data_IF_125411016510
#
_entry.id   IF_125411016510
#
_cell.length_a   1.000
_cell.length_b   1.000
_cell.length_c   1.000
_cell.angle_alpha   90.00
_cell.angle_beta   90.00
_cell.angle_gamma   90.00
#
_symmetry.space_group_name_H-M   'P 1'
#
loop_
_entity.id
_entity.type
_entity.pdbx_description
1 polymer ?
#
# COMPACT_ATOMS: atom_id res chain seq x y z
N UNK A 1 22.77 -12.77 -5.25
CA UNK A 1 21.96 -11.22 -5.53
C UNK A 1 20.53 -11.39 -4.96
N UNK A 2 20.56 -10.47 -3.89
CA UNK A 2 18.98 -10.21 -3.27
C UNK A 2 17.88 -10.28 -4.28
N UNK A 3 17.06 -11.21 -4.44
CA UNK A 3 15.85 -11.24 -5.12
C UNK A 3 14.87 -9.57 -5.31
N UNK A 4 14.45 -9.11 -6.12
CA UNK A 4 14.02 -7.81 -5.84
C UNK A 4 12.36 -7.89 -6.01
N UNK A 5 12.21 -6.92 -5.25
CA UNK A 5 10.56 -5.87 -5.22
C UNK A 5 10.61 -4.87 -5.88
N UNK A 6 9.92 -4.75 -7.26
CA UNK A 6 9.68 -3.75 -8.05
C UNK A 6 8.60 -3.26 -7.77
N UNK A 7 8.53 -1.49 -7.39
CA UNK A 7 7.76 -0.62 -7.66
C UNK A 7 7.45 -0.28 -8.65
N UNK A 8 6.81 -0.25 -9.12
CA UNK A 8 6.18 0.63 -10.37
C UNK A 8 5.14 1.76 -10.35
N UNK A 9 4.89 3.42 -10.72
CA UNK A 9 4.08 3.93 -11.23
C UNK A 9 3.20 3.20 -12.18
N UNK A 10 1.67 3.63 -11.82
CA UNK A 10 0.56 3.28 -13.00
C UNK A 10 0.76 3.35 -14.15
N UNK A 11 0.42 1.49 -14.76
CA UNK A 11 0.55 1.43 -15.83
C UNK A 11 -0.10 1.79 -17.53
N UNK A 12 -1.01 2.72 -16.41
CA UNK A 12 -1.72 3.80 -18.00
C UNK A 12 -1.09 5.37 -18.33
N UNK A 13 -1.18 5.91 -19.15
CA UNK A 13 -1.10 5.54 -20.29
C UNK A 13 -0.30 4.21 -21.13
N UNK A 14 0.92 4.26 -20.90
CA UNK A 14 2.38 3.93 -21.22
C UNK A 14 2.79 3.19 -20.17
N UNK A 15 2.87 1.62 -20.29
CA UNK A 15 2.96 0.96 -19.45
C UNK A 15 4.80 0.51 -19.39
N UNK A 16 5.09 0.21 -18.63
CA UNK A 16 6.44 0.06 -18.22
C UNK A 16 6.80 -1.20 -17.09
N UNK A 17 5.90 -2.38 -17.69
CA UNK A 17 5.91 -3.85 -16.76
C UNK A 17 6.67 -4.58 -17.70
N UNK A 18 6.88 -4.79 -18.66
CA UNK A 18 7.25 -5.47 -19.76
C UNK A 18 8.99 -5.31 -19.55
N UNK A 19 9.49 -3.80 -19.62
CA UNK A 19 10.49 -3.54 -19.47
C UNK A 19 10.85 -3.62 -18.16
N UNK A 20 10.00 -3.89 -17.42
CA UNK A 20 10.76 -3.98 -15.75
C UNK A 20 10.80 -5.56 -15.56
N UNK A 21 9.22 -6.77 -16.09
CA UNK A 21 10.08 -7.83 -16.52
C UNK A 21 11.83 -8.25 -17.28
N UNK A 22 11.65 -7.60 -18.05
CA UNK A 22 13.16 -7.85 -18.91
C UNK A 22 14.58 -7.66 -18.04
N UNK A 23 14.20 -6.44 -17.20
CA UNK A 23 15.30 -6.31 -16.49
C UNK A 23 15.17 -7.29 -15.65
N UNK A 24 14.96 -8.15 -14.78
CA UNK A 24 14.85 -9.27 -14.22
C UNK A 24 14.97 -10.53 -14.49
N UNK A 25 15.05 -10.51 -16.05
CA UNK A 25 14.95 -12.12 -17.01
C UNK A 25 13.45 -12.92 -16.73
N UNK A 26 12.53 -12.12 -16.65
CA UNK A 26 11.19 -13.24 -16.27
C UNK A 26 10.46 -13.32 -17.79
N UNK A 27 10.85 -14.41 -18.12
CA UNK A 27 10.11 -14.99 -19.74
C UNK A 27 9.06 -15.62 -19.25
N UNK A 28 8.95 -16.96 -18.39
CA UNK A 28 8.37 -17.44 -17.90
C UNK A 28 6.48 -16.80 -17.33
N UNK A 29 5.73 -17.68 -16.89
CA UNK A 29 4.61 -17.31 -16.23
C UNK A 29 4.57 -16.36 -15.30
N UNK A 30 3.76 -15.17 -15.61
CA UNK A 30 3.14 -13.98 -13.98
C UNK A 30 1.97 -14.61 -13.34
N UNK A 31 2.33 -14.77 -12.02
CA UNK A 31 0.95 -15.16 -11.05
C UNK A 31 0.73 -13.50 -11.05
N UNK A 32 -0.52 -13.24 -11.16
CA UNK A 32 -1.37 -11.72 -10.99
C UNK A 32 -2.57 -11.22 -9.83
N UNK A 33 -2.20 -10.80 -8.63
CA UNK A 33 -3.36 -10.46 -8.15
C UNK A 33 -3.64 -9.12 -8.39
N UNK A 34 -5.29 -9.25 -8.58
CA UNK A 34 -5.98 -7.75 -8.90
C UNK A 34 -6.68 -7.18 -7.43
N UNK A 35 -7.12 -5.86 -7.20
CA UNK A 35 -8.37 -5.95 -6.06
C UNK A 35 -9.40 -6.38 -6.42
N UNK A 36 -10.01 -6.39 -7.60
CA UNK A 36 -11.48 -7.32 -8.46
C UNK A 36 -12.48 -7.15 -8.21
N UNK A 37 -12.50 -5.50 -7.11
CA UNK A 37 -13.31 -5.04 -6.69
C UNK A 37 -14.93 -4.23 -7.83
N UNK A 38 -13.96 -3.87 -8.65
CA UNK A 38 -14.60 -3.01 -9.50
C UNK A 38 -14.50 -3.41 -10.98
N UNK A 39 -15.57 -3.74 -11.81
CA UNK A 39 -15.70 -3.83 -12.91
C UNK A 39 -14.35 -4.01 -13.94
N UNK A 40 -13.91 -2.92 -14.15
CA UNK A 40 -12.20 -2.14 -14.52
C UNK A 40 -11.27 -2.84 -13.98
N UNK A 41 -11.22 -3.65 -12.91
CA UNK A 41 -10.05 -4.44 -12.21
C UNK A 41 -10.17 -5.54 -12.83
N UNK A 42 -11.42 -6.09 -13.18
CA UNK A 42 -11.46 -7.53 -13.72
C UNK A 42 -11.36 -7.66 -14.96
N UNK A 43 -11.04 -6.58 -15.34
CA UNK A 43 -10.59 -6.04 -17.10
C UNK A 43 -9.18 -6.35 -17.18
N UNK A 44 -8.35 -7.64 -17.07
CA UNK A 44 -7.11 -7.75 -17.10
C UNK A 44 -6.45 -7.51 -18.67
N UNK A 45 -7.25 -7.79 -19.54
CA UNK A 45 -6.99 -8.17 -20.71
C UNK A 45 -5.63 -7.61 -21.44
N UNK A 46 -5.80 -6.23 -21.45
CA UNK A 46 -5.04 -4.83 -21.78
C UNK A 46 -3.50 -5.02 -20.71
N UNK A 47 -3.91 -5.72 -19.46
CA UNK A 47 -2.52 -6.15 -18.60
C UNK A 47 -1.87 -7.29 -19.80
N UNK A 48 -2.56 -8.32 -19.80
CA UNK A 48 -1.95 -9.23 -20.68
C UNK A 48 -1.10 -9.27 -22.10
N UNK A 49 -1.89 -8.25 -22.58
CA UNK A 49 -1.19 -7.82 -23.79
C UNK A 49 0.23 -7.24 -23.26
N UNK A 50 -0.04 -6.43 -22.62
CA UNK A 50 1.58 -5.56 -21.89
C UNK A 50 2.25 -6.54 -21.53
N UNK A 51 2.29 -7.25 -20.52
CA UNK A 51 2.59 -8.09 -19.90
C UNK A 51 4.15 -9.17 -20.39
N UNK A 52 3.27 -9.11 -21.53
CA UNK A 52 4.27 -10.32 -23.29
C UNK A 52 4.13 -11.68 -22.54
N UNK A 53 4.30 -12.33 -21.11
CA UNK A 53 4.27 -13.66 -20.59
C UNK A 53 2.53 -13.90 -20.34
N UNK A 54 2.62 -15.40 -20.12
CA UNK A 54 1.56 -16.39 -19.77
C UNK A 54 1.11 -15.73 -18.45
N UNK A 55 -0.37 -14.92 -17.97
CA UNK A 55 -0.50 -14.55 -17.07
C UNK A 55 -1.51 -16.04 -16.00
N UNK A 56 -1.05 -16.00 -14.83
CA UNK A 56 -1.75 -16.84 -13.85
C UNK A 56 -2.90 -16.54 -12.78
N UNK A 57 -3.93 -15.49 -13.06
CA UNK A 57 -4.41 -15.12 -12.23
C UNK A 57 -5.18 -15.34 -10.90
N UNK A 58 -4.67 -14.81 -10.12
CA UNK A 58 -5.08 -15.06 -8.43
C UNK A 58 -6.12 -14.50 -8.06
N UNK A 59 -7.77 -14.42 -8.77
CA UNK A 59 -9.17 -13.79 -8.62
C UNK A 59 -9.07 -14.01 -7.00
N UNK A 60 -8.26 -13.39 -6.23
CA UNK A 60 -8.28 -13.45 -4.32
C UNK A 60 -9.60 -12.66 -4.12
N UNK A 61 -10.54 -11.59 -4.71
CA UNK A 61 -11.78 -11.66 -4.22
C UNK A 61 -13.21 -12.32 -4.72
N UNK A 62 -12.95 -12.58 -5.45
CA UNK A 62 -13.93 -13.83 -6.14
C UNK A 62 -13.88 -15.20 -5.00
N UNK A 63 -12.83 -15.60 -4.64
CA UNK A 63 -12.29 -16.25 -4.14
C UNK A 63 -13.01 -15.84 -2.54
N UNK A 64 -13.11 -14.92 -1.88
CA UNK A 64 -13.41 -14.43 -0.54
C UNK A 64 -14.78 -14.88 -0.86
N UNK A 65 -15.76 -13.98 -1.73
CA UNK A 65 -16.97 -14.03 -2.13
C UNK A 65 -17.25 -15.12 -1.51
N UNK A 66 -17.41 -15.91 -2.41
CA UNK A 66 -17.95 -17.72 -2.61
C UNK A 66 -17.47 -18.54 -1.14
N UNK A 67 -16.37 -18.20 -0.57
CA UNK A 67 -15.90 -18.29 0.74
C UNK A 67 -16.66 -17.87 1.40
N UNK A 68 -17.31 -16.58 2.10
CA UNK A 68 -17.82 -15.85 3.17
C UNK A 68 -19.51 -16.48 2.62
N UNK A 69 -19.52 -16.79 1.39
CA UNK A 69 -21.22 -17.50 1.40
C UNK A 69 -21.06 -18.96 1.78
N UNK A 70 -20.25 -19.65 1.31
CA UNK A 70 -20.17 -21.04 1.77
C UNK A 70 -19.85 -21.38 3.16
N UNK A 71 -18.61 -20.55 3.70
CA UNK A 71 -18.61 -20.36 5.61
C UNK A 71 -19.29 -19.58 6.26
N UNK A 72 -20.87 -19.52 6.69
CA UNK A 72 -21.10 -18.60 7.65
C UNK A 72 -20.14 -18.63 8.48
N UNK A 73 -19.60 -19.28 9.72
CA UNK A 73 -18.99 -19.15 10.55
C UNK A 73 -17.40 -18.78 10.38
N UNK A 74 -16.74 -18.72 9.45
CA UNK A 74 -15.66 -17.70 9.00
C UNK A 74 -15.99 -15.92 9.06
N UNK A 75 -17.38 -16.15 7.76
CA UNK A 75 -17.93 -14.68 8.00
C UNK A 75 -17.94 -13.89 8.99
N UNK A 76 -19.19 -14.43 10.27
CA UNK A 76 -19.42 -14.05 11.58
C UNK A 76 -17.92 -13.59 11.77
N UNK A 77 -16.58 -14.50 11.96
CA UNK A 77 -15.39 -13.96 12.93
C UNK A 77 -15.11 -12.90 12.07
N UNK A 78 -15.10 -12.73 10.87
CA UNK A 78 -14.23 -12.18 9.71
C UNK A 78 -14.78 -10.39 10.16
N UNK A 79 -16.30 -10.49 10.17
CA UNK A 79 -16.92 -9.39 10.20
C UNK A 79 -16.71 -8.93 11.39
N UNK A 80 -16.88 -9.31 12.65
CA UNK A 80 -16.61 -8.87 13.67
C UNK A 80 -15.35 -8.20 14.21
N UNK A 81 -14.17 -8.67 13.63
CA UNK A 81 -12.88 -8.22 13.55
C UNK A 81 -12.82 -7.02 12.69
N UNK A 82 -13.76 -7.25 11.72
CA UNK A 82 -13.42 -5.99 10.44
C UNK A 82 -14.84 -4.58 11.29
N UNK A 83 -15.24 -5.07 12.18
CA UNK A 83 -16.04 -4.12 12.99
C UNK A 83 -15.24 -3.57 13.71
N UNK A 84 -14.09 -3.87 14.69
CA UNK A 84 -13.32 -3.30 15.34
C UNK A 84 -11.97 -2.75 14.97
N UNK A 85 -12.17 -2.75 13.88
CA UNK A 85 -11.42 -2.19 12.80
C UNK A 85 -11.63 -1.07 12.50
N UNK A 86 -12.63 -0.81 11.97
CA UNK A 86 -13.45 0.40 11.59
C UNK A 86 -14.04 1.29 12.89
N UNK A 87 -14.29 0.67 14.55
CA UNK A 87 -14.28 1.39 15.28
C UNK A 87 -12.82 2.40 15.96
N UNK A 88 -12.03 1.39 15.81
CA UNK A 88 -10.63 2.00 15.85
C UNK A 88 -10.27 3.43 14.89
N UNK A 89 -10.96 2.79 13.60
CA UNK A 89 -10.46 4.29 12.51
C UNK A 89 -11.44 5.27 13.02
N UNK A 90 -12.52 5.07 13.18
CA UNK A 90 -13.44 6.38 13.22
C UNK A 90 -12.77 7.37 14.75
N UNK A 91 -11.92 6.55 15.83
CA UNK A 91 -11.25 7.15 16.76
C UNK A 91 -10.34 7.65 16.39
N UNK A 92 -9.53 7.00 15.40
CA UNK A 92 -8.43 7.63 14.92
C UNK A 92 -8.87 8.94 14.00
N UNK A 93 -9.56 8.49 13.47
CA UNK A 93 -10.47 10.54 12.38
C UNK A 93 -10.85 10.96 13.27
N UNK A 94 -11.08 11.03 14.47
CA UNK A 94 -11.96 12.48 14.94
C UNK A 94 -10.57 12.62 16.10
N UNK A 95 -9.40 12.10 16.06
CA UNK A 95 -8.07 12.75 16.80
C UNK A 95 -7.60 13.32 15.74
N UNK A 96 -7.47 12.46 14.53
CA UNK A 96 -6.11 13.38 13.33
C UNK A 96 -6.90 14.84 12.86
N UNK A 97 -7.97 14.71 12.84
CA UNK A 97 -8.05 15.57 12.19
C UNK A 97 -8.23 17.32 13.16
N UNK A 98 -8.26 17.37 14.16
CA UNK A 98 -7.95 18.10 14.85
C UNK A 98 -6.42 18.70 15.48
N UNK A 99 -5.73 17.37 14.82
CA UNK A 99 -4.21 17.32 15.25
C UNK A 99 -3.60 17.81 14.06
N UNK A 100 -4.20 17.39 12.27
CA UNK A 100 -3.62 17.62 11.58
C UNK A 100 -3.90 19.77 11.53
N UNK A 101 -5.17 20.36 12.12
CA UNK A 101 -5.14 21.64 11.93
C UNK A 101 -4.41 22.34 12.68
N UNK A 102 -3.94 21.95 14.07
CA UNK A 102 -3.46 22.44 15.04
C UNK A 102 -1.87 22.36 14.15
N UNK A 103 -1.66 21.61 13.73
CA UNK A 103 -0.09 21.89 12.50
C UNK A 103 -0.75 23.07 12.13
N UNK A 104 -1.13 22.90 11.10
CA UNK A 104 -1.86 24.25 9.97
C UNK A 104 -1.65 25.47 11.25
N UNK A 105 -2.64 25.63 12.13
CA UNK A 105 -2.32 26.95 12.83
C UNK A 105 -0.90 27.21 13.50
N UNK A 106 -0.30 26.21 13.77
CA UNK A 106 1.17 26.56 14.56
C UNK A 106 1.68 26.96 13.47
N UNK A 107 1.93 26.36 11.90
CA UNK A 107 2.85 26.72 11.01
C UNK A 107 2.37 28.36 10.70
N UNK A 108 0.79 29.04 10.68
CA UNK A 108 0.59 30.03 10.71
C UNK A 108 1.08 30.91 11.26
N UNK A 109 0.82 30.66 12.64
CA UNK A 109 1.16 31.64 14.01
C UNK A 109 3.06 31.83 13.15
N UNK A 110 3.59 30.91 13.30
CA UNK A 110 5.05 30.80 13.09
C UNK A 110 5.42 32.20 11.90
N UNK A 111 4.86 32.02 10.81
CA UNK A 111 5.26 32.98 9.99
C UNK A 111 4.62 34.47 10.31
N UNK A 112 3.15 34.67 10.92
CA UNK A 112 3.04 35.88 11.33
C UNK A 112 3.90 36.82 12.63
N UNK A 113 4.77 35.75 13.06
CA UNK A 113 5.90 36.09 14.47
C UNK A 113 7.00 35.84 14.35
N UNK A 114 7.45 36.31 12.44
CA UNK A 114 9.45 35.87 13.22
C UNK A 114 9.98 36.23 13.89
N UNK A 115 9.45 37.01 14.92
CA UNK A 115 10.41 37.74 15.74
C UNK A 115 10.73 36.77 16.86
N UNK A 116 10.00 35.48 17.25
CA UNK A 116 9.92 34.30 18.17
C UNK A 116 10.42 32.97 17.79
N UNK A 117 11.13 32.52 16.70
CA UNK A 117 11.40 31.41 15.89
C UNK A 117 10.98 30.58 16.82
N UNK A 118 12.05 30.34 17.87
CA UNK A 118 12.51 29.19 18.67
C UNK A 118 11.11 28.24 19.17
N UNK A 119 10.61 29.45 19.99
CA UNK A 119 9.43 28.53 20.82
C UNK A 119 8.41 28.33 19.40
N UNK A 120 8.11 29.15 18.31
CA UNK A 120 7.42 28.36 17.35
C UNK A 120 7.94 27.26 16.77
N UNK A 121 9.22 27.36 16.43
CA UNK A 121 9.55 26.14 15.81
C UNK A 121 9.39 24.55 16.81
N UNK A 122 9.97 24.65 18.27
CA UNK A 122 9.66 23.50 19.24
C UNK A 122 8.23 23.30 19.16
N UNK A 123 7.00 24.30 19.24
CA UNK A 123 5.63 23.64 19.55
C UNK A 123 5.13 23.12 18.10
N UNK A 124 5.75 23.34 17.54
CA UNK A 124 5.55 22.93 15.51
C UNK A 124 5.85 21.52 15.46
N UNK A 125 7.29 21.34 15.79
CA UNK A 125 7.92 19.51 15.81
C UNK A 125 6.72 18.61 16.91
N UNK A 126 6.34 19.24 18.38
CA UNK A 126 5.94 18.75 18.93
C UNK A 126 4.64 18.25 18.80
N UNK A 127 4.24 19.60 17.81
CA UNK A 127 2.67 18.81 17.38
C UNK A 127 2.62 17.61 16.09
N UNK A 128 4.10 17.68 15.70
CA UNK A 128 3.84 16.98 14.56
C UNK A 128 4.50 15.38 14.91
N UNK A 129 5.19 15.63 16.77
CA UNK A 129 5.93 14.28 16.81
C UNK A 129 4.49 13.75 17.68
N UNK A 130 3.20 14.55 17.73
CA UNK A 130 1.91 14.11 18.60
C UNK A 130 1.32 13.42 17.32
N UNK A 131 1.71 13.87 15.96
CA UNK A 131 0.64 13.15 14.58
C UNK A 131 1.53 11.96 14.42
N UNK A 132 2.59 12.15 14.48
CA UNK A 132 3.25 10.40 14.15
C UNK A 132 3.06 9.48 15.09
N UNK A 133 2.87 10.00 16.54
CA UNK A 133 2.26 8.87 17.44
C UNK A 133 1.45 8.41 16.98
N UNK A 134 0.30 9.34 16.68
CA UNK A 134 -1.03 9.30 16.50
C UNK A 134 -1.08 7.90 15.51
N UNK A 135 -0.41 8.30 14.19
CA UNK A 135 -0.58 7.19 13.43
C UNK A 135 0.02 5.90 12.98
N UNK A 136 1.28 5.60 14.51
CA UNK A 136 2.18 4.38 14.73
C UNK A 136 0.85 4.07 15.49
N UNK A 137 0.13 4.39 16.18
CA UNK A 137 -1.24 3.51 17.11
C UNK A 137 -2.06 3.04 16.06
N UNK A 138 -2.23 3.28 15.24
CA UNK A 138 -3.64 3.24 14.37
C UNK A 138 -2.85 1.92 14.06
N UNK A 139 -1.84 2.05 13.68
CA UNK A 139 -0.66 0.77 12.55
C UNK A 139 -1.08 -0.62 14.02
N UNK A 140 -0.53 -0.21 15.10
CA UNK A 140 0.14 -1.41 16.20
C UNK A 140 -1.54 -1.31 16.24
N UNK A 141 -2.54 -0.64 16.68
CA UNK A 141 -3.91 -1.30 17.18
C UNK A 141 -4.60 -1.87 16.00
N UNK A 142 -4.50 -1.75 14.79
CA UNK A 142 -4.69 -2.25 13.63
C UNK A 142 -4.19 -3.83 13.81
N UNK A 143 -2.77 -3.89 14.18
CA UNK A 143 -2.25 -5.49 14.21
C UNK A 143 -2.50 -5.98 15.73
N UNK A 144 -2.53 -5.92 16.38
CA UNK A 144 -3.11 -5.78 17.72
C UNK A 144 -4.91 -6.48 17.58
N UNK A 145 -5.64 -5.88 17.20
CA UNK A 145 -6.89 -6.45 16.31
C UNK A 145 -6.90 -7.58 15.40
N UNK A 146 -5.97 -7.73 14.75
CA UNK A 146 -5.26 -8.86 13.79
C UNK A 146 -5.46 -9.70 14.75
N UNK A 147 -3.92 -9.96 15.49
CA UNK A 147 -3.57 -10.65 16.49
C UNK A 147 -4.37 -11.43 17.71
N UNK A 148 -5.47 -11.01 17.79
CA UNK A 148 -6.31 -10.89 18.68
C UNK A 148 -7.40 -12.19 18.35
N UNK A 149 -7.44 -12.28 16.90
CA UNK A 149 -7.87 -13.37 16.04
C UNK A 149 -7.00 -14.53 15.28
N UNK A 150 -6.04 -15.26 16.49
CA UNK A 150 -5.48 -16.15 15.63
C UNK A 150 -5.90 -16.81 14.29
N UNK A 151 -6.92 -17.68 14.90
CA UNK A 151 -7.85 -18.19 14.40
C UNK A 151 -7.90 -17.94 12.40
N UNK A 152 -7.63 -16.21 12.21
CA UNK A 152 -7.96 -15.53 11.04
C UNK A 152 -6.39 -15.17 10.52
N UNK A 153 -5.28 -15.49 11.32
CA UNK A 153 -4.12 -15.11 10.99
C UNK A 153 -3.67 -16.24 10.00
N UNK A 154 -4.22 -17.37 10.22
CA UNK A 154 -4.00 -18.95 9.87
C UNK A 154 -5.29 -19.19 9.25
N UNK A 155 -6.16 -18.58 8.32
CA UNK A 155 -7.16 -19.41 8.37
C UNK A 155 -7.50 -20.77 7.76
N UNK A 156 -6.09 -21.08 6.53
CA UNK A 156 -6.16 -22.63 6.26
C UNK A 156 -6.10 -23.32 6.90
N UNK A 157 -5.49 -23.34 8.24
CA UNK A 157 -5.25 -24.14 9.01
C UNK A 157 -6.73 -25.01 10.01
N UNK A 158 -7.49 -23.85 9.63
CA UNK A 158 -8.67 -24.13 10.27
C UNK A 158 -10.13 -24.25 9.47
N UNK A 159 -9.92 -23.88 8.45
CA UNK A 159 -10.92 -24.07 7.45
C UNK A 159 -10.33 -24.33 6.21
N UNK A 160 -11.23 -26.11 5.97
CA UNK A 160 -11.14 -26.96 4.41
C UNK A 160 -10.79 -26.18 3.41
N UNK A 161 -11.61 -25.11 3.34
CA UNK A 161 -12.26 -24.24 1.96
C UNK A 161 -11.11 -23.06 1.72
N UNK A 162 -10.78 -22.59 2.74
CA UNK A 162 -9.58 -22.03 2.53
C UNK A 162 -8.27 -22.40 2.91
N UNK A 163 -7.71 -23.62 3.38
CA UNK A 163 -7.25 -24.23 2.85
C UNK A 163 -6.58 -25.49 1.48
N UNK A 164 -8.15 -25.26 0.98
CA UNK A 164 -8.10 -25.60 -0.69
C UNK A 164 -7.57 -24.36 -1.78
N UNK A 165 -8.18 -23.17 -1.15
CA UNK A 165 -7.21 -21.75 -1.66
C UNK A 165 -6.11 -21.53 -1.73
N UNK A 166 -5.82 -21.85 -0.52
CA UNK A 166 -4.37 -21.39 -0.02
C UNK A 166 -3.56 -22.49 -0.35
N UNK A 167 -3.60 -23.98 -0.93
CA UNK A 167 -3.10 -24.53 -1.59
C UNK A 167 -3.01 -24.59 -3.22
N UNK A 168 -4.39 -23.77 -4.20
CA UNK A 168 -4.06 -23.68 -5.03
C UNK A 168 -3.47 -22.29 -5.01
N UNK A 169 -3.28 -21.51 -4.30
CA UNK A 169 -1.91 -20.58 -4.45
C UNK A 169 -0.84 -20.85 -4.42
N UNK A 170 -0.45 -21.85 -3.68
CA UNK A 170 0.93 -22.65 -3.83
C UNK A 170 1.40 -22.94 -5.13
N UNK A 171 0.27 -23.50 -5.41
CA UNK A 171 0.60 -24.27 -6.91
C UNK A 171 0.79 -23.16 -8.11
N UNK A 172 -0.40 -22.55 -7.75
CA UNK A 172 0.01 -21.11 -8.99
C UNK A 172 1.40 -20.46 -8.84
N UNK A 173 1.91 -20.00 -7.74
CA UNK A 173 3.37 -19.32 -7.24
C UNK A 173 4.31 -20.25 -7.78
N UNK A 174 4.11 -21.58 -7.50
CA UNK A 174 5.39 -22.80 -7.79
C UNK A 174 5.47 -22.66 -9.10
N UNK A 175 4.58 -22.73 -10.09
CA UNK A 175 4.32 -22.42 -11.86
C UNK A 175 4.63 -21.17 -12.11
N UNK A 176 4.68 -19.90 -11.60
CA UNK A 176 5.08 -18.81 -11.47
C UNK A 176 6.41 -18.40 -11.49
N UNK A 177 7.07 -17.18 -12.71
CA UNK A 177 8.67 -16.89 -12.71
C UNK A 177 8.27 -15.69 -11.41
N UNK A 178 7.01 -14.76 -11.30
CA UNK A 178 6.95 -13.63 -10.77
C UNK A 178 5.82 -13.52 -10.11
N UNK A 179 5.50 -13.14 -9.06
CA UNK A 179 4.36 -12.12 -9.26
C UNK A 179 4.21 -10.86 -8.86
N UNK A 180 2.85 -10.47 -9.80
CA UNK A 180 2.57 -9.25 -10.26
C UNK A 180 1.49 -9.00 -9.23
N UNK A 181 1.40 -7.76 -8.28
CA UNK A 181 0.11 -6.96 -7.34
C UNK A 181 0.00 -5.60 -7.75
N UNK A 182 -1.22 -5.74 -9.00
CA UNK A 182 -1.85 -4.97 -9.53
C UNK A 182 -2.58 -4.07 -7.98
N UNK A 183 -2.78 -2.56 -8.86
CA UNK A 183 -3.89 -1.66 -7.66
C UNK A 183 -5.11 -1.74 -7.99
N UNK A 184 -5.91 -0.93 -7.42
CA UNK A 184 -7.22 -0.99 -7.46
C UNK A 184 -7.44 -0.58 -6.28
N UNK A 185 -9.09 -1.06 -5.04
CA UNK A 185 -9.41 -0.61 -3.92
C UNK A 185 -7.93 -1.27 -3.05
N UNK A 186 -7.16 -0.68 -2.62
CA UNK A 186 -6.31 -0.89 -1.57
C UNK A 186 -6.82 -1.83 0.01
N UNK A 187 -7.81 -1.08 0.21
CA UNK A 187 -8.57 -1.75 1.29
C UNK A 187 -9.30 -3.78 0.72
N UNK A 188 -9.54 -3.32 0.10
CA UNK A 188 -10.02 -5.14 -0.40
C UNK A 188 -8.78 -5.62 -1.12
N UNK A 189 -8.15 -5.19 -1.53
CA UNK A 189 -6.97 -5.91 -1.75
C UNK A 189 -5.77 -6.33 -0.73
N UNK A 190 -5.48 -5.66 0.24
CA UNK A 190 -4.68 -5.84 1.25
C UNK A 190 -5.38 -6.56 2.49
N UNK A 191 -7.11 -6.60 2.13
CA UNK A 191 -7.40 -7.69 3.15
C UNK A 191 -7.24 -9.24 2.48
N UNK A 192 -7.87 -9.10 1.33
CA UNK A 192 -7.48 -10.20 0.58
C UNK A 192 -6.28 -10.77 1.06
N UNK A 193 -5.14 -10.24 0.44
CA UNK A 193 -4.02 -10.96 0.56
C UNK A 193 -3.50 -11.23 1.95
N UNK A 194 -4.05 -10.70 3.07
CA UNK A 194 -3.62 -11.19 4.26
C UNK A 194 -4.81 -12.52 4.63
N UNK A 195 -5.65 -12.52 4.35
CA UNK A 195 -6.47 -13.56 4.82
C UNK A 195 -5.86 -14.95 3.70
N UNK A 196 -5.47 -14.86 2.50
CA UNK A 196 -5.14 -15.74 1.74
C UNK A 196 -3.57 -15.71 1.73
N UNK A 197 -2.82 -15.53 3.09
CA UNK A 197 -1.78 -15.73 3.29
C UNK A 197 -0.35 -15.33 2.89
N UNK A 198 -0.63 -13.71 2.04
CA UNK A 198 0.77 -13.51 1.37
C UNK A 198 1.31 -13.15 2.78
N UNK A 199 1.44 -12.80 3.96
CA UNK A 199 2.30 -12.82 4.71
C UNK A 199 3.01 -13.68 4.94
N UNK A 200 2.91 -14.88 4.00
CA UNK A 200 3.99 -16.37 4.22
C UNK A 200 4.40 -16.63 2.81
N UNK A 201 3.97 -16.19 1.61
CA UNK A 201 3.92 -15.93 0.40
C UNK A 201 4.96 -15.15 -0.33
N UNK A 202 5.09 -13.55 0.52
CA UNK A 202 5.32 -12.78 -0.32
C UNK A 202 7.25 -13.01 0.34
N UNK A 203 7.69 -13.45 1.67
CA UNK A 203 9.01 -13.79 1.86
C UNK A 203 9.35 -14.89 1.35
N UNK A 204 8.84 -15.94 0.74
CA UNK A 204 8.82 -17.31 0.38
C UNK A 204 9.12 -17.11 -0.73
N UNK A 205 8.54 -16.48 -1.87
CA UNK A 205 8.81 -15.85 -2.87
C UNK A 205 10.32 -15.59 -3.10
N UNK A 206 10.03 -14.20 -2.64
CA UNK A 206 12.20 -13.75 -2.39
C UNK A 206 13.00 -14.84 -2.18
N UNK A 207 12.89 -15.86 -0.94
CA UNK A 207 13.83 -16.56 -0.83
C UNK A 207 14.13 -17.87 -2.03
N UNK A 208 13.00 -17.75 -2.95
CA UNK A 208 13.33 -18.44 -3.95
C UNK A 208 13.81 -18.31 -5.41
N UNK A 209 14.34 -17.04 -5.07
CA UNK A 209 14.52 -16.10 -6.17
C UNK A 209 13.24 -15.21 -7.35
N UNK A 210 12.32 -15.55 -6.72
CA UNK A 210 11.10 -15.14 -7.92
C UNK A 210 10.74 -13.50 -7.73
N UNK A 211 10.68 -12.82 -8.28
CA UNK A 211 10.64 -10.85 -8.23
C UNK A 211 9.10 -10.99 -8.01
N UNK A 212 9.28 -10.02 -7.36
CA UNK A 212 7.68 -9.35 -6.89
C UNK A 212 7.49 -8.13 -7.65
N UNK A 213 6.33 -7.95 -8.47
CA UNK A 213 6.82 -6.00 -9.48
C UNK A 213 4.53 -5.82 -8.74
N UNK A 214 5.01 -4.47 -8.49
CA UNK A 214 3.43 -4.20 -7.88
C UNK A 214 3.41 -2.53 -8.48
N UNK A 215 2.56 -2.03 -8.62
CA UNK A 215 2.00 -0.40 -8.43
C UNK A 215 0.63 -0.13 -8.27
N UNK A 216 0.33 1.13 -8.62
CA UNK A 216 -0.65 1.93 -7.67
C UNK A 216 -0.85 1.38 -6.38
N UNK A 217 -2.32 1.29 -6.04
CA UNK A 217 -2.45 0.34 -4.96
C UNK A 217 -1.69 -0.50 -4.52
N UNK A 218 -1.35 -1.61 -5.23
CA UNK A 218 -0.47 -2.58 -4.78
C UNK A 218 0.75 -2.60 -4.26
N UNK A 219 1.26 -1.63 -5.07
CA UNK A 219 2.68 -1.45 -4.10
C UNK A 219 2.69 -0.66 -2.93
N UNK A 220 1.43 -0.18 -2.78
CA UNK A 220 1.19 0.89 -1.10
C UNK A 220 1.55 -0.52 -0.02
N UNK A 221 0.56 -1.74 -0.41
CA UNK A 221 0.85 -2.75 0.44
C UNK A 221 2.26 -3.06 0.78
N UNK A 222 3.00 -3.40 -0.09
CA UNK A 222 4.19 -3.95 0.47
C UNK A 222 5.00 -2.74 1.12
N UNK A 223 5.00 -1.70 1.25
CA UNK A 223 5.38 -0.63 1.94
C UNK A 223 4.95 -0.69 3.78
N UNK A 224 5.54 -0.52 4.66
CA UNK A 224 5.24 -0.66 6.14
C UNK A 224 4.16 -0.08 6.74
N UNK A 225 3.43 0.45 5.70
CA UNK A 225 2.03 1.16 6.21
C UNK A 225 1.03 2.00 4.75
N UNK A 226 0.07 1.18 4.88
CA UNK A 226 -1.02 1.79 4.29
C UNK A 226 -1.47 3.08 4.09
N UNK A 227 -1.26 4.05 3.51
CA UNK A 227 -1.57 5.29 3.80
C UNK A 227 -2.72 5.50 2.06
N UNK A 228 -3.81 6.27 3.07
CA UNK A 228 -5.26 6.64 1.91
C UNK A 228 -4.88 7.83 1.48
N UNK A 229 -4.77 8.49 0.37
CA UNK A 229 -5.08 9.41 0.45
C UNK A 229 -5.72 10.01 -0.98
N UNK A 230 -6.00 11.80 -0.98
CA UNK A 230 -6.75 11.79 -2.33
C UNK A 230 -7.42 13.99 -1.96
N UNK A 231 -6.66 14.63 -1.80
CA UNK A 231 -6.49 16.21 -1.59
C UNK A 231 -7.42 16.80 -2.47
N UNK A 232 -8.22 16.09 -2.92
CA UNK A 232 -9.48 16.70 -3.50
C UNK A 232 -10.31 15.51 -3.96
N UNK A 233 -11.04 14.54 -2.80
CA UNK A 233 -11.55 13.24 -3.52
C UNK A 233 -13.23 14.16 -4.00
N UNK A 234 -13.59 13.19 -4.52
CA UNK A 234 -15.22 13.46 -5.24
C UNK A 234 -16.17 13.26 -4.09
N UNK A 235 -15.62 12.76 -2.95
CA UNK A 235 -16.60 11.97 -2.34
C UNK A 235 -15.64 12.23 -0.60
N UNK A 236 -15.88 12.12 0.71
CA UNK A 236 -15.65 11.84 1.46
C UNK A 236 -13.90 12.84 2.30
N UNK A 237 -13.59 12.36 3.13
CA UNK A 237 -11.76 13.44 3.68
C UNK A 237 -10.95 13.57 2.77
N UNK A 238 -10.62 15.13 2.62
CA UNK A 238 -9.70 15.78 1.77
C UNK A 238 -8.25 15.62 2.55
N UNK A 239 -7.92 14.58 4.09
CA UNK A 239 -6.66 14.27 4.47
C UNK A 239 -6.10 12.73 4.09
N UNK A 240 -5.10 12.82 4.11
CA UNK A 240 -4.14 11.73 4.09
C UNK A 240 -4.29 11.04 5.68
N UNK A 241 -4.50 9.42 5.34
CA UNK A 241 -4.89 8.94 6.51
C UNK A 241 -4.15 7.24 6.47
N UNK A 242 -3.83 7.13 7.36
CA UNK A 242 -2.91 5.62 7.90
C UNK A 242 -3.67 4.71 7.98
N UNK A 243 -3.88 3.87 6.78
CA UNK A 243 -5.41 2.97 7.10
C UNK A 243 -4.97 1.57 7.76
N UNK A 244 -3.69 1.00 7.51
CA UNK A 244 -3.39 -0.29 7.98
C UNK A 244 -2.30 -0.59 8.05
N UNK A 245 -0.88 -1.46 8.59
CA UNK A 245 -0.19 -2.16 8.28
C UNK A 245 0.28 -2.37 7.14
N UNK A 246 1.30 -2.08 6.48
CA UNK A 246 1.23 -3.41 5.44
C UNK A 246 2.15 -4.31 5.26
N UNK A 247 3.07 -4.75 4.07
CA UNK A 247 3.44 -6.35 4.74
C UNK A 247 5.18 -6.33 4.42
N UNK A 248 5.50 -4.51 4.75
CA UNK A 248 6.53 -4.41 5.06
C UNK A 248 7.95 -4.65 4.26
N UNK A 249 7.57 -5.03 3.01
CA UNK A 249 9.21 -5.56 2.02
C UNK A 249 9.26 -4.67 1.71
N UNK A 250 9.60 -2.58 1.50
CA UNK A 250 9.44 -2.04 1.26
C UNK A 250 9.76 -0.72 2.36
N UNK A 251 10.87 -0.82 2.65
CA UNK A 251 10.86 -0.37 4.51
C UNK A 251 11.34 1.20 4.03
N UNK A 252 11.66 2.17 4.88
CA UNK A 252 11.50 3.63 4.43
C UNK A 252 11.30 4.37 3.64
N UNK A 253 10.15 4.09 2.94
CA UNK A 253 9.37 4.53 2.07
C UNK A 253 7.80 5.05 2.08
N UNK A 254 7.18 5.80 1.90
CA UNK A 254 5.47 6.20 1.88
C UNK A 254 5.66 6.53 0.26
N UNK A 255 4.97 5.63 -0.75
CA UNK A 255 4.88 5.42 -1.37
C UNK A 255 3.37 6.24 -2.55
N UNK A 256 3.46 7.25 -2.94
CA UNK A 256 1.80 7.96 -3.48
C UNK A 256 1.94 7.75 -5.25
N UNK A 257 1.52 6.62 -5.61
CA UNK A 257 1.15 6.57 -6.84
C UNK A 257 0.09 7.31 -7.60
N UNK A 258 -0.07 7.77 -8.87
CA UNK A 258 -0.56 9.17 -8.88
C UNK A 258 -0.67 10.32 -8.60
N UNK A 259 0.47 10.78 -8.04
CA UNK A 259 0.53 12.07 -6.89
C UNK A 259 -0.04 12.99 -7.67
N UNK A 260 0.65 13.53 -8.93
CA UNK A 260 0.49 14.82 -9.48
C UNK A 260 -1.66 14.41 -9.87
N UNK A 261 -2.20 13.97 -9.70
CA UNK A 261 -3.69 14.03 -9.62
C UNK A 261 -4.16 13.79 -8.03
N UNK A 262 -3.84 13.36 -7.44
CA UNK A 262 -4.13 12.73 -5.81
C UNK A 262 -3.36 13.54 -4.56
N UNK A 263 -2.92 14.60 -4.95
CA UNK A 263 -1.43 15.25 -4.33
C UNK A 263 -2.08 16.67 -4.68
N UNK A 264 -1.70 18.20 -4.19
CA UNK A 264 -1.89 19.05 -4.40
C UNK A 264 -0.53 19.92 -4.29
N UNK A 265 0.34 19.50 -5.21
CA UNK A 265 1.97 19.41 -5.67
C UNK A 265 2.31 21.25 -5.37
N UNK A 266 1.38 21.49 -5.96
CA UNK A 266 1.50 22.99 -5.98
C UNK A 266 1.25 23.74 -4.58
N UNK A 267 0.71 23.03 -3.64
CA UNK A 267 0.43 23.36 -2.26
C UNK A 267 1.65 23.38 -1.32
N UNK A 268 2.77 24.11 -0.95
CA UNK A 268 3.77 23.75 -0.15
C UNK A 268 3.50 23.65 0.98
N UNK A 269 2.98 24.35 2.01
CA UNK A 269 2.24 23.73 3.40
C UNK A 269 1.84 22.77 3.25
N UNK A 270 0.80 22.42 2.40
CA UNK A 270 0.53 20.69 2.71
C UNK A 270 1.24 19.88 2.17
N UNK A 271 1.86 19.79 1.52
CA UNK A 271 3.76 19.40 1.03
C UNK A 271 4.39 18.68 1.91
N UNK A 272 4.88 19.82 2.70
CA UNK A 272 5.58 19.98 4.35
C UNK A 272 4.98 19.29 5.10
N UNK A 273 3.65 19.36 5.68
CA UNK A 273 3.24 18.35 6.65
C UNK A 273 2.87 17.45 6.19
N UNK A 274 2.54 17.08 4.95
CA UNK A 274 2.95 15.36 4.56
C UNK A 274 4.10 14.90 4.76
N UNK A 275 4.73 15.61 4.18
CA UNK A 275 6.96 15.25 4.69
C UNK A 275 6.96 14.77 6.01
N UNK A 276 6.84 15.92 6.61
CA UNK A 276 6.83 15.59 7.97
C UNK A 276 6.42 15.00 8.50
N UNK A 277 5.55 15.01 8.93
CA UNK A 277 4.36 13.49 9.39
C UNK A 277 4.73 12.18 9.18
N UNK A 278 5.60 11.87 7.71
CA UNK A 278 6.07 10.65 7.66
C UNK A 278 7.36 10.70 7.79
N UNK A 279 8.04 11.74 8.19
CA UNK A 279 9.25 11.17 8.81
C UNK A 279 9.62 10.44 9.66
N UNK A 280 10.71 9.71 9.71
CA UNK A 280 11.58 9.84 8.70
C UNK A 280 11.65 8.77 7.40
N UNK A 281 10.67 8.56 7.36
CA UNK A 281 10.15 7.71 5.67
C UNK A 281 10.52 8.53 4.15
N UNK A 282 10.75 8.29 3.37
CA UNK A 282 10.67 9.16 1.88
C UNK A 282 9.40 8.79 1.33
N UNK A 283 9.01 10.09 1.13
CA UNK A 283 7.49 10.58 0.58
C UNK A 283 7.80 10.53 -0.93
N UNK A 284 7.17 9.08 -1.47
CA UNK A 284 8.05 9.55 -2.94
C UNK A 284 6.00 9.45 -3.90
N UNK A 285 6.30 10.51 -4.87
CA UNK A 285 5.55 10.50 -5.73
C UNK A 285 5.52 9.31 -6.93
N UNK A 286 4.80 8.67 -7.70
CA UNK A 286 5.18 8.17 -8.35
C UNK A 286 4.01 8.02 -9.53
N UNK A 287 4.52 8.94 -11.04
CA UNK A 287 3.74 8.98 -12.11
C UNK A 287 3.81 7.61 -13.16
N UNK A 288 2.84 7.74 -14.01
CA UNK A 288 3.09 6.40 -15.26
C UNK A 288 4.82 6.53 -15.76
N UNK A 289 5.46 5.65 -15.59
CA UNK A 289 6.73 5.50 -15.90
C UNK A 289 7.42 5.51 -15.07
N UNK A 290 7.50 5.82 -13.66
CA UNK A 290 7.81 5.40 -12.56
C UNK A 290 8.25 4.03 -12.46
N UNK A 291 9.55 3.62 -11.72
CA UNK A 291 10.55 2.57 -11.56
C UNK A 291 11.46 2.56 -10.27
N UNK A 292 10.99 1.75 -9.19
CA UNK A 292 12.18 1.49 -8.63
C UNK A 292 12.43 -0.34 -7.96
N UNK A 293 13.66 -0.50 -8.11
CA UNK A 293 13.75 -1.73 -7.62
C UNK A 293 14.40 -1.83 -6.32
N UNK A 294 14.34 -2.64 -5.24
CA UNK A 294 14.59 -2.84 -3.67
C UNK A 294 15.43 -3.71 -3.53
N UNK A 295 16.24 -4.30 -3.61
CA UNK A 295 17.11 -5.18 -3.11
C UNK A 295 17.62 -5.64 -1.48
N UNK A 296 17.08 -5.47 -0.78
CA UNK A 296 17.01 -5.43 0.80
C UNK A 296 17.88 -4.91 1.22
N UNK A 297 18.83 -4.42 0.65
CA UNK A 297 20.10 -2.96 1.34
C UNK A 297 19.56 -1.19 0.40
N UNK A 298 19.69 -1.80 -0.84
CA UNK A 298 19.61 -0.33 -1.74
C UNK A 298 18.32 -0.66 -2.62
N UNK A 299 18.07 1.10 -2.72
CA UNK A 299 16.83 1.25 -3.78
C UNK A 299 17.75 1.61 -5.47
N UNK A 300 17.76 1.08 -6.19
CA UNK A 300 17.86 1.61 -7.57
C UNK A 300 16.38 2.22 -8.60
N UNK A 301 16.74 3.57 -8.99
CA UNK A 301 16.33 4.20 -10.01
C UNK A 301 16.22 4.12 -11.15
N UNK A 302 14.85 3.37 -12.14
CA UNK A 302 14.88 3.04 -13.69
C UNK A 302 13.67 3.82 -14.00
N UNK A 303 13.54 5.10 -13.28
CA UNK A 303 11.97 5.66 -13.82
C UNK A 303 12.51 6.68 -14.84
N UNK A 304 11.31 7.03 -16.14
CA UNK A 304 11.48 8.33 -16.46
C UNK A 304 11.53 9.35 -16.14
N UNK A 305 12.60 10.13 -16.76
CA UNK A 305 12.35 11.69 -16.07
C UNK A 305 10.98 12.02 -15.48
N UNK A 306 11.20 12.65 -14.41
CA UNK A 306 9.93 13.59 -13.95
C UNK A 306 8.84 12.89 -13.86
N UNK A 307 8.89 11.09 -13.44
CA UNK A 307 8.24 10.21 -13.13
C UNK A 307 7.92 9.86 -11.80
N UNK A 308 9.45 9.46 -11.12
CA UNK A 308 9.46 9.80 -9.62
C UNK A 308 9.82 11.18 -9.18
N UNK A 309 8.97 11.02 -8.32
CA UNK A 309 9.15 12.53 -7.50
C UNK A 309 9.52 12.24 -5.70
N UNK A 310 10.27 13.07 -5.85
CA UNK A 310 10.70 13.15 -4.09
C UNK A 310 9.59 14.45 -3.52
N UNK A 311 8.80 13.90 -3.12
CA UNK A 311 8.07 15.23 -2.14
C UNK A 311 8.73 16.09 -1.32
N UNK A 312 9.49 15.71 -1.15
CA UNK A 312 10.65 16.81 -0.06
C UNK A 312 11.50 17.56 -1.07
N UNK A 313 11.40 17.67 -1.75
CA UNK A 313 12.32 18.40 -3.11
C UNK A 313 11.24 18.93 -3.77
N UNK A 314 9.62 19.22 -3.73
CA UNK A 314 9.28 19.74 -4.54
C UNK A 314 9.03 21.11 -4.33
N UNK A 315 8.06 22.22 -4.31
CA UNK A 315 8.77 23.30 -4.33
C UNK A 315 7.23 24.46 -3.54
#
# INVERSE_FOLDING_TARGET
MSTPVLALGPQRPAPNLRDALDAEGVTGPLALITAGWRVDELEIDALKRHAGVPILHLPLYAWFEALMAADPALKRTYRQRQDRILALKELYRLRLLPALAAVDDLRAHNRRHPDAPDLGVEELEDALRGLRTLDDRVVEGVARIRADVPTLERPWDHHPAVRARYDEIVDTLDRASALAIAGGHIGVLRNRMQLFGFSQHLPRLLAQGQPIVAWAGGVMTLTERVVIYYDDPPQGISEAEVFSPGFGLLPGVVLFPHARRRLRLDDPDRLERLVARFHPRLCLGMENGAWMSWRGADWTDHSRPDTLLRLADLP
#
